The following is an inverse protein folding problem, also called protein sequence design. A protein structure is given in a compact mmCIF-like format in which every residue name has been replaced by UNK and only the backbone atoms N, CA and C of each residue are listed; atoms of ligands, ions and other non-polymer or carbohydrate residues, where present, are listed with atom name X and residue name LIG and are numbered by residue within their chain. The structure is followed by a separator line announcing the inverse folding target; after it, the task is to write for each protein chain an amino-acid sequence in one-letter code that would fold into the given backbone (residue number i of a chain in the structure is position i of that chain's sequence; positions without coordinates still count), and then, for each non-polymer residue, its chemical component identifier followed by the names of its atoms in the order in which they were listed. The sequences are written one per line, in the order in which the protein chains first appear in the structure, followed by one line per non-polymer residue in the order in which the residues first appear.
data_IF_152526357727
#
_entry.id   IF_152526357727
#
_cell.length_a   1.000
_cell.length_b   1.000
_cell.length_c   1.000
_cell.angle_alpha   90.00
_cell.angle_beta   90.00
_cell.angle_gamma   90.00
#
_symmetry.space_group_name_H-M   'P 1'
#
loop_
_entity.id
_entity.type
_entity.pdbx_description
1 polymer ?
#
# COMPACT_ATOMS: atom_id res chain seq x y z
N UNK A 1 -12.31 32.17 8.52
CA UNK A 1 -12.55 31.02 7.72
C UNK A 1 -11.31 30.01 8.99
N UNK A 2 -12.44 29.08 9.35
CA UNK A 2 -11.56 27.87 9.83
C UNK A 2 -10.97 27.51 9.68
N UNK A 3 -8.85 27.32 9.38
CA UNK A 3 -8.16 26.30 8.93
C UNK A 3 -8.19 25.36 10.09
N UNK A 4 -8.30 24.12 9.73
CA UNK A 4 -7.89 22.87 10.30
C UNK A 4 -6.34 22.55 10.00
N UNK A 5 -5.77 23.29 9.93
CA UNK A 5 -4.45 23.16 9.78
C UNK A 5 -3.23 22.20 10.84
N UNK A 6 -2.68 21.05 10.20
CA UNK A 6 -2.27 20.69 11.58
C UNK A 6 -1.20 20.33 11.42
N UNK A 7 0.03 19.99 12.44
CA UNK A 7 1.66 19.55 12.01
C UNK A 7 1.43 17.75 12.85
N UNK A 8 1.36 17.28 11.55
CA UNK A 8 1.69 15.81 11.82
C UNK A 8 3.26 14.88 11.86
N UNK A 9 3.06 14.63 12.92
CA UNK A 9 4.57 14.18 13.75
C UNK A 9 3.85 12.31 13.87
N UNK A 10 3.84 11.54 13.36
CA UNK A 10 3.56 10.54 13.45
C UNK A 10 4.86 9.44 13.99
N UNK A 11 4.21 8.74 14.88
CA UNK A 11 5.57 7.49 15.08
C UNK A 11 4.86 6.62 14.24
N UNK A 12 5.78 6.20 13.05
CA UNK A 12 5.49 4.84 12.32
C UNK A 12 5.17 3.36 13.16
N UNK A 13 5.29 3.49 14.65
CA UNK A 13 5.39 2.43 15.08
C UNK A 13 4.46 2.22 16.38
N UNK A 14 3.44 1.21 15.74
CA UNK A 14 2.43 1.16 16.90
C UNK A 14 2.43 0.73 18.24
N UNK A 15 3.30 -0.42 18.20
CA UNK A 15 4.15 -1.14 19.13
C UNK A 15 4.89 -1.67 19.49
N UNK A 16 5.82 -2.18 19.88
CA UNK A 16 7.39 -2.96 20.16
C UNK A 16 6.94 -3.91 21.11
N UNK A 17 7.25 -5.08 20.64
CA UNK A 17 6.74 -7.08 21.21
C UNK A 17 7.99 -7.39 20.96
N UNK A 18 8.83 -8.21 22.44
CA UNK A 18 9.77 -8.68 22.00
C UNK A 18 11.45 -8.41 21.11
N UNK A 19 10.94 -7.03 20.91
CA UNK A 19 12.16 -6.67 20.10
C UNK A 19 11.53 -6.27 18.73
N UNK A 20 10.55 -6.60 18.53
CA UNK A 20 9.91 -6.86 16.82
C UNK A 20 9.07 -5.07 17.22
N UNK A 21 9.00 -4.51 16.29
CA UNK A 21 8.36 -3.17 15.75
C UNK A 21 7.05 -3.15 14.95
N UNK A 22 6.10 -3.43 15.50
CA UNK A 22 5.06 -3.14 14.50
C UNK A 22 4.56 -2.31 14.19
N UNK A 23 4.81 -2.24 12.85
CA UNK A 23 4.62 -0.61 12.56
C UNK A 23 2.84 -0.28 12.37
N UNK A 24 2.29 0.91 12.15
CA UNK A 24 0.96 1.44 11.58
C UNK A 24 0.50 1.05 10.55
N UNK A 25 1.65 1.16 9.59
CA UNK A 25 1.86 0.44 7.85
C UNK A 25 1.11 -1.15 7.97
N UNK A 26 1.80 -1.79 8.48
CA UNK A 26 1.74 -3.46 8.60
C UNK A 26 0.42 -3.65 9.13
N UNK A 27 -0.11 -3.17 10.34
CA UNK A 27 -1.06 -2.91 10.57
C UNK A 27 -2.21 -2.71 9.65
N UNK A 28 -2.45 -1.76 9.08
CA UNK A 28 -3.73 -1.54 8.15
C UNK A 28 -3.23 -2.75 7.22
N UNK A 29 -1.93 -3.55 6.79
CA UNK A 29 -2.31 -4.29 5.55
C UNK A 29 -3.01 -5.70 6.11
N UNK A 30 -2.44 -5.92 7.19
CA UNK A 30 -3.32 -7.11 8.60
C UNK A 30 -5.13 -6.47 7.99
N UNK A 31 -5.27 -5.54 8.65
CA UNK A 31 -6.70 -5.33 8.22
C UNK A 31 -7.03 -5.06 6.88
N UNK A 32 -6.89 -4.82 6.13
CA UNK A 32 -7.27 -4.49 4.36
C UNK A 32 -7.02 -6.59 4.23
N UNK A 33 -6.79 -7.27 4.08
CA UNK A 33 -6.49 -8.88 4.23
C UNK A 33 -7.62 -9.93 4.68
N UNK A 34 -7.40 -9.02 5.99
CA UNK A 34 -8.81 -9.80 6.81
C UNK A 34 -10.05 -9.42 6.58
N UNK A 35 -10.06 -7.75 6.18
CA UNK A 35 -11.76 -7.51 6.14
C UNK A 35 -12.07 -7.56 4.12
N UNK A 36 -10.69 -7.76 3.46
CA UNK A 36 -10.90 -8.42 1.96
C UNK A 36 -11.00 -9.90 1.80
N UNK A 37 -10.63 -10.16 2.73
CA UNK A 37 -10.84 -11.99 3.05
C UNK A 37 -12.21 -11.90 3.25
N UNK A 38 -12.55 -11.77 4.33
CA UNK A 38 -13.88 -11.47 4.49
C UNK A 38 -15.35 -11.34 3.68
N UNK A 39 -14.96 -9.98 3.03
CA UNK A 39 -15.99 -9.34 2.25
C UNK A 39 -16.03 -10.44 1.17
N UNK A 40 -14.97 -10.92 0.59
CA UNK A 40 -14.55 -12.01 -0.45
C UNK A 40 -15.58 -13.27 -0.47
N UNK A 41 -15.75 -13.85 1.17
CA UNK A 41 -16.12 -14.78 1.44
C UNK A 41 -17.75 -14.63 1.60
N UNK A 42 -18.30 -13.76 1.74
CA UNK A 42 -19.24 -13.23 1.48
C UNK A 42 -19.98 -13.32 0.25
N UNK A 43 -18.80 -12.77 -0.64
CA UNK A 43 -19.56 -12.83 -2.70
C UNK A 43 -19.87 -14.09 -2.95
N UNK A 44 -18.85 -15.24 -2.35
CA UNK A 44 -18.16 -16.25 -3.04
C UNK A 44 -19.38 -17.34 -2.70
N UNK A 45 -19.89 -16.98 -1.23
CA UNK A 45 -20.62 -18.12 -0.60
C UNK A 45 -22.43 -17.64 -1.16
N UNK A 46 -22.30 -16.16 -1.68
CA UNK A 46 -23.43 -15.91 -1.82
C UNK A 46 -23.75 -16.55 -3.83
N UNK A 47 -22.67 -16.90 -4.62
CA UNK A 47 -22.94 -17.47 -5.42
C UNK A 47 -22.57 -18.90 -5.60
N UNK A 48 -23.05 -19.35 -4.31
CA UNK A 48 -22.59 -20.47 -4.42
C UNK A 48 -20.92 -21.65 -4.38
N UNK A 49 -20.16 -20.83 -4.24
CA UNK A 49 -18.98 -20.83 -4.61
C UNK A 49 -18.34 -21.32 -3.07
N UNK A 50 -17.12 -21.94 -2.81
CA UNK A 50 -16.58 -22.96 -1.63
C UNK A 50 -15.45 -21.92 -1.03
N UNK A 51 -15.41 -22.12 0.11
CA UNK A 51 -14.26 -21.23 0.70
C UNK A 51 -12.93 -21.73 0.22
N UNK A 52 -12.72 -23.04 0.26
CA UNK A 52 -11.86 -23.95 -0.09
C UNK A 52 -10.81 -23.19 -1.80
N UNK A 53 -11.97 -22.88 -2.71
CA UNK A 53 -11.78 -21.66 -4.02
C UNK A 53 -11.32 -20.54 -3.61
N UNK A 54 -11.82 -19.84 -2.54
CA UNK A 54 -11.67 -18.28 -1.71
C UNK A 54 -9.76 -18.75 -1.52
N UNK A 55 -9.68 -19.21 -1.05
CA UNK A 55 -8.38 -19.87 -0.33
C UNK A 55 -7.32 -19.83 -0.93
N UNK A 56 -7.93 -20.60 -2.23
CA UNK A 56 -7.42 -21.21 -3.12
C UNK A 56 -6.77 -19.73 -4.45
N UNK A 57 -7.59 -18.84 -4.34
CA UNK A 57 -7.78 -17.38 -4.92
C UNK A 57 -6.55 -16.32 -4.07
N UNK A 58 -6.65 -16.41 -2.77
CA UNK A 58 -5.63 -16.04 -1.79
C UNK A 58 -3.86 -16.36 -1.93
N UNK A 59 -3.93 -17.77 -1.69
CA UNK A 59 -2.60 -18.08 -2.38
C UNK A 59 -1.92 -17.90 -3.69
N UNK A 60 -2.80 -18.36 -4.63
CA UNK A 60 -2.37 -17.89 -6.42
C UNK A 60 -1.74 -16.47 -6.09
N UNK A 61 -2.78 -15.82 -5.88
CA UNK A 61 -2.80 -14.38 -5.91
C UNK A 61 -1.40 -13.66 -4.97
N UNK A 62 -1.50 -14.43 -3.51
CA UNK A 62 -0.38 -13.94 -2.82
C UNK A 62 1.26 -14.16 -3.45
N UNK A 63 1.50 -15.32 -3.64
CA UNK A 63 2.31 -15.95 -4.00
C UNK A 63 3.14 -15.25 -4.92
N UNK A 64 1.85 -14.94 -6.35
CA UNK A 64 1.92 -14.50 -7.45
C UNK A 64 2.64 -12.88 -7.50
N UNK A 65 2.39 -12.33 -6.49
CA UNK A 65 2.38 -10.91 -6.24
C UNK A 65 4.06 -10.86 -5.40
N UNK A 66 4.43 -11.73 -4.86
CA UNK A 66 5.99 -11.89 -4.18
C UNK A 66 7.06 -12.37 -5.02
N UNK A 67 6.42 -13.52 -5.91
CA UNK A 67 7.51 -13.95 -6.82
C UNK A 67 7.65 -13.05 -8.12
N UNK A 68 6.59 -12.54 -8.64
CA UNK A 68 6.30 -11.71 -9.36
C UNK A 68 6.43 -10.05 -9.43
N UNK A 69 6.67 -9.82 -7.94
CA UNK A 69 7.39 -8.73 -7.88
C UNK A 69 9.05 -8.77 -7.64
N UNK A 70 9.32 -9.63 -7.22
CA UNK A 70 10.97 -10.21 -6.92
C UNK A 70 11.46 -10.67 -8.42
N UNK A 71 11.07 -10.95 -9.15
CA UNK A 71 11.26 -11.19 -10.50
C UNK A 71 11.58 -10.20 -11.42
N UNK A 72 10.44 -9.64 -11.16
CA UNK A 72 10.30 -7.75 -11.66
C UNK A 72 11.20 -6.90 -11.40
N UNK A 73 11.96 -6.92 -9.87
CA UNK A 73 12.74 -6.07 -9.48
C UNK A 73 13.87 -6.51 -10.39
N UNK A 74 14.64 -8.22 -10.48
CA UNK A 74 15.71 -8.68 -10.76
C UNK A 74 16.12 -8.70 -11.78
N UNK A 75 14.55 -8.84 -13.15
CA UNK A 75 14.93 -8.70 -14.13
C UNK A 75 14.61 -7.57 -15.37
N UNK A 76 14.30 -6.65 -14.36
CA UNK A 76 13.76 -5.23 -15.29
C UNK A 76 14.51 -4.13 -14.88
N UNK A 77 15.07 -4.12 -13.71
CA UNK A 77 15.40 -3.02 -12.35
C UNK A 77 17.13 -3.14 -12.01
N UNK A 78 17.46 -4.16 -11.87
CA UNK A 78 18.53 -4.98 -11.60
C UNK A 78 19.12 -6.22 -11.97
N UNK A 79 19.18 -6.26 -13.58
CA UNK A 79 19.68 -7.67 -14.24
C UNK A 79 20.87 -7.59 -14.41
N UNK A 80 21.81 -6.25 -14.36
CA UNK A 80 23.94 -6.11 -14.17
C UNK A 80 23.90 -7.26 -12.91
N UNK A 81 23.09 -6.79 -12.22
CA UNK A 81 23.34 -7.39 -10.67
C UNK A 81 23.22 -8.71 -11.20
N UNK A 82 22.00 -9.07 -10.80
CA UNK A 82 21.17 -10.45 -10.94
C UNK A 82 21.79 -11.17 -12.01
N UNK A 83 22.41 -11.73 -13.06
CA UNK A 83 22.94 -12.16 -13.59
C UNK A 83 24.07 -12.89 -13.13
N UNK A 84 24.90 -12.35 -12.42
CA UNK A 84 26.22 -12.76 -11.50
C UNK A 84 25.96 -13.56 -10.71
N UNK A 85 24.19 -12.80 -10.26
CA UNK A 85 24.10 -13.38 -8.28
C UNK A 85 22.61 -14.25 -8.35
N UNK A 86 22.60 -15.21 -9.14
CA UNK A 86 21.62 -16.06 -8.61
C UNK A 86 20.31 -16.61 -7.99
N UNK A 87 21.13 -16.85 -6.90
CA UNK A 87 20.70 -17.03 -6.29
C UNK A 87 20.49 -16.62 -5.18
N UNK A 88 20.81 -15.15 -5.18
CA UNK A 88 20.29 -13.83 -4.55
C UNK A 88 18.52 -13.78 -4.97
N UNK A 89 18.29 -14.47 -6.37
CA UNK A 89 17.04 -13.65 -6.72
C UNK A 89 15.99 -14.89 -5.82
N UNK A 90 16.23 -15.63 -5.53
CA UNK A 90 15.33 -16.83 -5.23
C UNK A 90 15.40 -16.94 -3.62
N UNK A 91 16.75 -16.76 -3.22
CA UNK A 91 16.76 -16.78 -1.54
C UNK A 91 17.19 -15.01 -1.00
N UNK A 92 16.71 -15.33 0.26
CA UNK A 92 16.83 -13.60 1.33
C UNK A 92 18.03 -13.44 1.75
N UNK A 93 19.05 -13.27 0.50
CA UNK A 93 20.45 -13.51 1.04
C UNK A 93 21.30 -12.82 0.45
N UNK A 94 22.70 -12.40 0.33
CA UNK A 94 23.93 -11.46 -0.18
C UNK A 94 25.13 -12.06 0.17
N UNK A 95 25.84 -12.47 -0.87
CA UNK A 95 27.36 -12.57 -0.75
C UNK A 95 28.27 -11.76 -0.15
N UNK A 96 28.52 -11.86 0.78
CA UNK A 96 29.73 -10.95 1.26
C UNK A 96 30.93 -10.31 0.38
N UNK A 97 31.35 -9.41 0.33
CA UNK A 97 32.99 -9.40 0.22
C UNK A 97 33.85 -10.13 1.63
N UNK A 98 34.26 -11.13 0.14
CA UNK A 98 35.69 -11.62 1.46
C UNK A 98 34.83 -13.28 1.19
N UNK A 99 33.17 -13.62 0.70
CA UNK A 99 32.63 -14.90 1.11
C UNK A 99 32.20 -15.03 2.09
N UNK A 100 30.99 -15.86 1.82
CA UNK A 100 29.86 -16.12 3.03
C UNK A 100 29.11 -15.55 2.25
N UNK A 101 27.66 -15.96 3.36
CA UNK A 101 26.61 -15.22 3.15
C UNK A 101 26.02 -14.71 4.16
N UNK A 102 25.25 -13.79 3.98
CA UNK A 102 24.06 -12.94 4.64
C UNK A 102 22.34 -12.86 4.72
N UNK A 103 22.32 -13.02 5.55
CA UNK A 103 20.84 -12.84 5.59
C UNK A 103 20.17 -11.48 5.45
N UNK A 104 19.65 -10.86 4.76
CA UNK A 104 19.34 -9.66 4.01
C UNK A 104 17.49 -9.19 4.11
N UNK A 105 16.91 -10.41 3.95
CA UNK A 105 15.80 -10.26 3.48
C UNK A 105 15.43 -9.93 1.92
N UNK A 106 14.37 -9.65 1.41
CA UNK A 106 14.22 -9.27 0.04
C UNK A 106 14.05 -8.29 0.16
N UNK A 107 15.25 -7.49 -0.82
CA UNK A 107 14.44 -5.49 -1.70
C UNK A 107 14.70 -5.89 -2.13
N UNK A 108 14.08 -4.72 -2.80
CA UNK A 108 13.73 -4.92 -4.17
C UNK A 108 12.60 -5.74 -4.66
N UNK A 109 11.26 -5.09 -4.69
CA UNK A 109 9.96 -5.50 -5.48
C UNK A 109 9.31 -4.12 -6.25
N UNK A 110 9.25 -5.03 -7.82
CA UNK A 110 8.84 -4.31 -8.52
C UNK A 110 7.30 -4.36 -8.69
N UNK A 111 6.59 -2.77 -8.45
CA UNK A 111 4.99 -3.23 -8.72
C UNK A 111 4.30 -3.69 -10.38
N UNK A 112 5.53 -4.01 -11.51
CA UNK A 112 4.66 -3.80 -12.56
C UNK A 112 5.08 -5.63 -12.30
N UNK A 113 5.81 -6.23 -12.27
CA UNK A 113 6.35 -7.57 -12.21
C UNK A 113 5.42 -8.26 -11.33
N UNK A 114 4.36 -7.69 -10.00
CA UNK A 114 3.79 -8.40 -9.30
C UNK A 114 2.28 -8.39 -10.06
N UNK A 115 2.25 -7.48 -11.01
CA UNK A 115 1.06 -6.94 -11.91
C UNK A 115 0.85 -8.42 -12.71
N UNK A 116 2.32 -8.25 -13.68
CA UNK A 116 2.10 -10.09 -14.51
C UNK A 116 1.97 -10.75 -13.83
N UNK A 117 2.87 -11.25 -12.41
CA UNK A 117 2.34 -12.26 -11.90
C UNK A 117 0.80 -12.56 -11.51
N UNK A 118 0.45 -11.62 -10.92
CA UNK A 118 -1.26 -11.23 -10.64
C UNK A 118 -2.12 -11.81 -11.61
N UNK A 119 -1.75 -11.37 -12.81
CA UNK A 119 -2.44 -11.67 -14.52
C UNK A 119 -2.58 -12.95 -14.59
N UNK A 120 -0.87 -13.62 -14.59
CA UNK A 120 -0.78 -14.69 -14.64
C UNK A 120 -1.36 -16.38 -14.05
N UNK A 121 -1.18 -15.76 -12.30
CA UNK A 121 -2.31 -16.18 -11.55
C UNK A 121 -3.58 -16.62 -11.47
N UNK A 122 -4.25 -15.51 -12.14
CA UNK A 122 -5.90 -15.60 -12.18
C UNK A 122 -6.09 -16.47 -13.68
N UNK A 123 -5.00 -16.44 -14.57
CA UNK A 123 -5.19 -17.21 -15.90
C UNK A 123 -5.39 -19.03 -15.06
N UNK A 124 -4.17 -18.98 -13.89
CA UNK A 124 -3.61 -20.41 -13.84
C UNK A 124 -5.17 -20.67 -12.59
N UNK A 125 -5.55 -20.03 -12.07
CA UNK A 125 -6.34 -19.91 -11.01
C UNK A 125 -8.11 -20.50 -11.73
N UNK A 126 -8.32 -19.68 -12.99
CA UNK A 126 -9.36 -20.16 -13.43
C UNK A 126 -9.45 -21.50 -14.44
N UNK A 127 -8.07 -22.12 -15.29
CA UNK A 127 -7.41 -23.56 -15.00
C UNK A 127 -8.08 -24.47 -14.38
N UNK A 128 -7.47 -24.16 -13.02
CA UNK A 128 -8.25 -25.31 -11.99
C UNK A 128 -9.58 -25.31 -11.51
N UNK A 129 -9.61 -24.09 -12.11
CA UNK A 129 -11.99 -23.74 -11.40
C UNK A 129 -12.12 -23.57 -12.58
N UNK A 130 -12.59 -24.41 -13.61
CA UNK A 130 -13.64 -24.59 -14.87
C UNK A 130 -14.85 -23.80 -14.55
N UNK A 131 -15.47 -23.68 -13.76
CA UNK A 131 -16.60 -23.32 -13.35
C UNK A 131 -16.66 -21.93 -12.91
N UNK A 132 -15.67 -21.17 -12.91
CA UNK A 132 -15.40 -19.44 -12.98
C UNK A 132 -14.32 -18.79 -14.13
N UNK A 133 -15.33 -17.87 -14.37
CA UNK A 133 -14.61 -17.11 -15.59
C UNK A 133 -13.60 -15.89 -15.13
N UNK A 134 -12.82 -15.64 -16.10
CA UNK A 134 -11.92 -14.48 -15.42
C UNK A 134 -13.22 -13.25 -15.28
N UNK A 135 -13.68 -12.78 -15.87
CA UNK A 135 -14.83 -11.33 -15.88
C UNK A 135 -15.42 -11.68 -14.64
N UNK A 136 -16.05 -13.23 -14.33
CA UNK A 136 -16.36 -13.32 -12.46
C UNK A 136 -15.41 -12.84 -11.74
N UNK A 137 -14.57 -13.37 -11.95
CA UNK A 137 -13.32 -13.16 -10.46
C UNK A 137 -12.90 -11.72 -10.62
N UNK A 138 -12.65 -11.14 -11.85
CA UNK A 138 -12.36 -9.77 -11.73
C UNK A 138 -13.82 -8.69 -10.91
N UNK A 139 -14.26 -8.95 -11.42
CA UNK A 139 -16.04 -8.10 -11.28
C UNK A 139 -16.24 -8.49 -9.56
N UNK A 140 -15.66 -9.16 -8.77
CA UNK A 140 -15.84 -9.45 -7.07
C UNK A 140 -14.45 -8.80 -6.69
N UNK A 141 -13.40 -9.35 -7.30
CA UNK A 141 -12.36 -8.55 -6.29
C UNK A 141 -11.48 -7.62 -6.42
N UNK A 142 -12.37 -6.81 -7.27
CA UNK A 142 -12.08 -5.44 -7.00
C UNK A 142 -13.01 -4.79 -6.09
N UNK A 143 -14.04 -5.50 -5.68
CA UNK A 143 -15.27 -4.99 -4.58
C UNK A 143 -14.29 -4.74 -3.12
N UNK A 144 -13.25 -5.79 -2.54
CA UNK A 144 -12.98 -6.05 -1.46
C UNK A 144 -11.53 -4.77 -2.01
N UNK A 145 -11.18 -5.16 -2.73
CA UNK A 145 -9.62 -4.17 -3.22
C UNK A 145 -9.98 -2.76 -3.48
N UNK A 146 -10.95 -2.11 -3.33
CA UNK A 146 -11.19 -0.93 -2.37
C UNK A 146 -10.85 -0.35 -1.50
N UNK A 147 -12.01 -1.65 -0.60
CA UNK A 147 -10.98 -1.20 0.58
C UNK A 147 -10.16 -1.30 1.33
N UNK A 148 -9.38 -2.70 0.84
CA UNK A 148 -7.70 -2.76 1.19
C UNK A 148 -7.25 -1.03 0.33
N UNK A 149 -7.08 -0.89 -0.55
CA UNK A 149 -6.80 0.37 -1.21
C UNK A 149 -6.76 1.56 -0.03
N UNK A 150 -7.96 1.57 0.53
CA UNK A 150 -8.63 2.87 1.64
C UNK A 150 -7.63 2.38 2.67
N UNK A 151 -7.28 1.60 3.12
CA UNK A 151 -6.43 1.33 4.44
C UNK A 151 -4.75 1.11 4.51
N UNK A 152 -4.18 0.59 2.80
CA UNK A 152 -3.22 1.03 2.36
C UNK A 152 -2.69 2.44 2.39
N UNK A 153 -3.84 3.41 1.97
CA UNK A 153 -3.86 5.07 2.22
C UNK A 153 -3.19 5.58 3.32
N UNK A 154 -3.95 4.92 4.17
CA UNK A 154 -3.78 5.24 5.64
C UNK A 154 -2.40 4.76 6.27
N UNK A 155 -1.72 3.79 5.84
CA UNK A 155 -0.84 3.12 6.14
C UNK A 155 -0.09 3.98 5.49
N UNK A 156 -0.13 5.23 3.95
CA UNK A 156 0.69 5.76 4.02
C UNK A 156 0.45 7.04 4.38
N UNK A 157 0.10 7.63 4.74
CA UNK A 157 -0.37 8.93 5.73
C UNK A 157 0.31 8.86 6.68
N UNK A 158 -0.29 7.68 7.47
CA UNK A 158 0.86 6.89 9.00
C UNK A 158 2.35 6.98 8.83
N UNK A 159 2.94 6.86 7.61
CA UNK A 159 4.24 6.80 7.38
C UNK A 159 4.71 8.66 6.90
N UNK A 160 3.87 9.29 6.53
CA UNK A 160 4.44 10.25 5.19
C UNK A 160 4.90 10.44 4.57
N UNK A 161 4.31 9.26 3.54
CA UNK A 161 4.18 8.70 2.26
C UNK A 161 3.58 9.12 1.31
N UNK A 162 4.32 9.60 0.02
CA UNK A 162 3.09 9.56 -1.17
C UNK A 162 2.38 11.30 -0.91
N UNK A 163 2.50 11.88 0.42
CA UNK A 163 2.29 13.30 0.07
C UNK A 163 1.67 14.36 -1.15
N UNK A 164 0.62 15.63 -0.87
CA UNK A 164 0.29 16.13 -1.94
C UNK A 164 1.13 17.55 -2.46
N UNK A 165 0.98 18.01 -3.20
CA UNK A 165 1.03 19.38 -3.99
C UNK A 165 1.57 20.32 -2.58
N UNK A 166 2.32 21.27 -2.58
CA UNK A 166 2.74 22.10 -1.51
C UNK A 166 1.47 22.90 -1.43
N UNK A 167 0.66 23.87 -0.60
CA UNK A 167 -0.57 24.74 0.27
C UNK A 167 -0.07 25.84 0.39
N UNK A 168 -0.77 26.98 0.26
CA UNK A 168 -0.54 27.88 0.94
C UNK A 168 -1.25 27.97 2.55
N UNK A 169 -0.72 28.27 3.21
CA UNK A 169 -0.76 28.49 5.15
C UNK A 169 -2.38 28.08 4.96
N UNK A 170 -3.27 29.33 4.35
CA UNK A 170 -4.42 29.46 4.68
C UNK A 170 -5.29 28.46 4.33
N UNK A 171 -4.89 27.38 3.62
CA UNK A 171 -5.36 26.00 3.25
C UNK A 171 -6.22 25.36 4.55
N UNK A 172 -7.75 25.25 4.06
CA UNK A 172 -8.16 24.63 5.34
C UNK A 172 -8.10 23.32 5.34
N UNK A 173 -7.33 22.83 4.62
CA UNK A 173 -6.86 21.10 4.99
C UNK A 173 -5.56 21.14 4.97
N UNK A 174 -4.67 22.03 5.35
CA UNK A 174 -3.40 21.80 5.01
C UNK A 174 -2.52 20.88 6.17
N UNK A 175 -1.55 20.18 5.37
CA UNK A 175 -1.01 19.01 6.58
C UNK A 175 0.61 19.11 6.56
N UNK A 176 0.95 19.77 7.41
CA UNK A 176 2.40 20.13 7.76
C UNK A 176 3.27 18.85 8.17
N UNK A 177 3.67 17.79 7.28
CA UNK A 177 4.48 16.92 7.36
C UNK A 177 5.85 16.46 7.76
N UNK A 178 6.06 16.61 9.36
CA UNK A 178 7.27 16.99 9.47
C UNK A 178 8.36 15.45 9.42
N UNK A 179 7.81 14.29 9.05
CA UNK A 179 8.51 13.55 9.01
C UNK A 179 8.10 12.99 7.63
N UNK A 180 9.08 13.33 6.56
CA UNK A 180 9.18 13.33 5.06
C UNK A 180 9.67 13.94 3.92
N UNK A 181 9.87 14.29 3.11
CA UNK A 181 10.56 14.47 1.87
C UNK A 181 11.23 15.82 2.07
N UNK A 182 10.68 16.71 2.50
CA UNK A 182 11.04 17.86 3.25
C UNK A 182 12.37 17.96 4.18
N UNK A 183 11.90 16.79 5.12
CA UNK A 183 12.98 17.10 6.58
C UNK A 183 13.65 15.60 6.58
N UNK A 184 14.61 15.20 5.97
CA UNK A 184 14.61 13.62 6.22
C UNK A 184 15.15 13.29 7.13
N UNK A 185 15.51 12.21 7.44
CA UNK A 185 15.37 11.54 9.08
C UNK A 185 17.50 12.07 9.72
N UNK A 186 18.30 12.12 8.48
CA UNK A 186 19.54 12.74 8.74
C UNK A 186 19.72 13.76 9.29
N UNK A 187 19.20 14.39 8.44
CA UNK A 187 18.83 15.74 8.40
C UNK A 187 18.01 16.55 9.31
N UNK A 188 17.48 15.99 10.25
CA UNK A 188 16.88 16.30 11.71
C UNK A 188 17.53 15.79 12.65
N UNK A 189 18.41 14.77 12.89
CA UNK A 189 19.27 14.23 13.60
C UNK A 189 20.11 14.66 13.83
N UNK A 190 20.93 15.73 12.73
CA UNK A 190 22.05 16.56 12.74
C UNK A 190 21.72 17.73 13.42
N UNK A 191 20.42 18.16 12.88
CA UNK A 191 19.79 19.58 13.07
C UNK A 191 20.19 19.83 15.08
N UNK A 192 19.25 18.73 15.24
CA UNK A 192 18.88 18.45 17.04
C UNK A 192 19.88 17.43 17.43
N UNK A 193 21.15 17.03 17.30
CA UNK A 193 22.13 16.50 17.82
C UNK A 193 21.57 15.15 18.98
N UNK A 194 20.05 14.78 18.26
CA UNK A 194 19.37 13.53 18.71
C UNK A 194 19.47 12.34 18.52
N UNK A 195 19.77 11.47 19.42
CA UNK A 195 20.56 9.85 18.90
C UNK A 195 19.52 9.07 17.84
N UNK A 196 18.26 9.48 18.06
CA UNK A 196 16.72 9.07 17.56
C UNK A 196 16.29 9.94 16.52
N UNK A 197 15.45 9.47 15.56
CA UNK A 197 14.73 9.92 15.00
C UNK A 197 13.52 10.73 15.62
N UNK A 198 13.18 9.55 16.23
CA UNK A 198 11.49 9.82 16.84
C UNK A 198 12.17 11.43 18.17
N UNK A 199 13.16 11.26 18.42
CA UNK A 199 13.39 12.34 19.49
C UNK A 199 13.70 13.55 18.64
N UNK A 200 14.75 13.65 17.55
CA UNK A 200 14.97 14.61 16.70
C UNK A 200 13.41 15.32 16.41
N UNK A 201 12.69 14.59 15.68
CA UNK A 201 11.35 14.83 15.36
C UNK A 201 10.56 15.88 16.29
N UNK A 202 10.33 14.91 17.42
CA UNK A 202 9.69 15.53 18.97
C UNK A 202 10.62 16.82 19.15
N UNK A 203 11.61 16.88 18.95
CA UNK A 203 12.19 18.53 19.89
C UNK A 203 11.81 19.57 18.18
N UNK A 204 11.87 19.48 17.19
CA UNK A 204 11.67 19.97 16.20
C UNK A 204 10.28 20.63 16.27
N UNK A 205 9.53 19.63 16.98
CA UNK A 205 7.83 20.03 16.79
C UNK A 205 7.46 21.14 18.15
N UNK A 206 8.88 20.43 19.58
CA UNK A 206 7.99 21.40 20.83
C UNK A 206 9.04 22.23 21.32
N UNK A 207 10.45 22.01 20.50
CA UNK A 207 11.41 23.08 21.18
C UNK A 207 11.27 24.51 20.36
N UNK A 208 10.97 25.76 20.60
CA UNK A 208 11.44 26.66 20.57
C UNK A 208 12.43 26.99 19.57
N UNK A 209 13.36 26.63 19.48
CA UNK A 209 14.88 26.40 19.30
C UNK A 209 14.83 25.76 18.11
N UNK A 210 14.10 25.55 17.61
CA UNK A 210 13.69 24.76 16.20
C UNK A 210 12.61 25.13 15.24
N UNK A 211 11.73 26.96 15.97
CA UNK A 211 10.56 27.26 15.29
C UNK A 211 10.81 27.49 14.09
N UNK A 212 12.06 28.26 13.54
CA UNK A 212 12.30 28.23 11.92
C UNK A 212 12.47 27.35 11.41
N UNK A 213 13.02 25.53 12.03
CA UNK A 213 12.87 24.81 10.94
C UNK A 213 11.66 24.15 10.60
N UNK A 214 11.05 24.29 11.74
CA UNK A 214 9.58 23.93 11.84
C UNK A 214 8.61 24.95 10.29
N UNK A 215 9.23 26.21 10.74
CA UNK A 215 8.40 27.11 9.54
C UNK A 215 8.68 26.52 8.24
N UNK A 216 9.55 26.51 8.02
CA UNK A 216 10.35 26.17 6.76
C UNK A 216 9.64 24.80 6.05
N UNK A 217 9.08 24.07 6.98
CA UNK A 217 8.50 22.80 6.21
C UNK A 217 6.43 23.53 5.80
N UNK A 218 6.94 23.21 4.86
CA UNK A 218 5.74 23.12 3.80
C UNK A 218 4.13 22.57 4.18
N UNK A 219 3.09 23.30 3.71
CA UNK A 219 2.15 22.51 4.20
C UNK A 219 1.61 22.01 3.40
N UNK A 220 0.89 20.80 2.94
CA UNK A 220 0.50 20.06 2.19
C UNK A 220 -0.57 19.26 1.73
N UNK A 221 -0.99 19.36 0.49
CA UNK A 221 -2.48 18.67 0.63
C UNK A 221 -2.35 16.74 1.56
N UNK A 222 -3.15 16.56 2.29
CA UNK A 222 -3.24 15.59 2.62
C UNK A 222 -3.79 14.19 1.55
N UNK A 223 -2.95 14.15 0.37
CA UNK A 223 -3.30 12.89 -1.04
C UNK A 223 -4.01 11.95 -0.44
N UNK A 224 -3.22 11.30 0.80
CA UNK A 224 -3.45 9.50 1.19
C UNK A 224 -4.86 9.96 1.47
N UNK A 225 -5.22 11.23 2.01
CA UNK A 225 -6.89 11.03 2.94
C UNK A 225 -7.86 11.12 1.67
N UNK A 226 -7.37 12.24 1.04
CA UNK A 226 -8.55 11.92 -0.20
C UNK A 226 -8.50 11.18 -0.76
N UNK A 227 -7.73 10.17 -1.42
CA UNK A 227 -7.78 8.80 -2.15
C UNK A 227 -8.27 7.82 -1.11
N UNK A 228 -8.35 7.53 0.20
CA UNK A 228 -8.63 6.89 1.42
C UNK A 228 -10.17 7.36 1.28
N UNK A 229 -10.40 8.16 0.95
CA UNK A 229 -11.73 8.80 1.05
C UNK A 229 -12.79 8.22 -0.14
N UNK A 230 -11.93 8.71 -1.27
CA UNK A 230 -12.16 8.12 -2.64
C UNK A 230 -11.95 6.57 -2.94
N UNK A 231 -11.72 6.03 -2.35
CA UNK A 231 -11.81 4.03 -2.34
C UNK A 231 -13.08 4.13 -1.55
N UNK A 232 -13.23 4.45 0.09
CA UNK A 232 -14.10 4.48 0.67
C UNK A 232 -15.18 4.52 0.07
N UNK A 233 -15.55 5.42 -0.89
CA UNK A 233 -17.13 6.04 -1.96
C UNK A 233 -17.44 4.84 -2.77
N UNK A 234 -15.92 4.44 -3.68
CA UNK A 234 -16.01 3.85 -4.51
C UNK A 234 -16.34 1.99 -4.03
N UNK A 235 -16.00 1.86 -2.31
CA UNK A 235 -16.41 0.59 -2.02
C UNK A 235 -18.03 0.57 -2.03
N UNK A 236 -18.48 1.50 -1.45
CA UNK A 236 -19.61 1.81 -1.24
C UNK A 236 -20.88 1.24 -2.48
N UNK A 237 -20.39 2.08 -3.73
CA UNK A 237 -21.05 2.01 -4.61
C UNK A 237 -21.13 1.15 -5.50
N UNK A 238 -19.66 -0.06 -5.34
CA UNK A 238 -19.79 -1.43 -6.01
C UNK A 238 -20.41 -2.04 -5.00
N UNK A 239 -19.79 -2.01 -3.86
CA UNK A 239 -21.30 -3.00 -2.94
C UNK A 239 -22.90 -3.01 -3.63
N UNK A 240 -22.96 -1.33 -3.33
CA UNK A 240 -24.40 -1.55 -4.00
C UNK A 240 -24.73 -1.80 -5.20
N UNK A 241 -23.77 -1.71 -6.30
CA UNK A 241 -23.90 -1.88 -7.60
C UNK A 241 -24.38 -4.08 -7.61
N UNK A 242 -22.81 -4.28 -6.97
CA UNK A 242 -23.57 -6.28 -7.00
C UNK A 242 -24.60 -6.29 -5.80
N UNK A 243 -25.09 -5.70 -4.98
CA UNK A 243 -26.09 -6.23 -4.30
C UNK A 243 -27.28 -5.73 -4.36
N UNK A 244 -27.39 -4.79 -4.89
CA UNK A 244 -28.69 -3.92 -5.29
C UNK A 244 -29.09 -3.99 -6.69
N UNK A 245 -28.23 -4.41 -7.36
CA UNK A 245 -28.62 -4.58 -8.81
C UNK A 245 -28.34 -5.91 -9.77
N UNK A 246 -29.09 -5.96 -11.09
CA UNK A 246 -28.58 -7.25 -11.94
C UNK A 246 -27.16 -7.40 -12.54
N UNK A 247 -26.50 -5.60 -12.53
CA UNK A 247 -25.34 -5.55 -12.96
C UNK A 247 -24.38 -6.65 -12.63
N UNK A 248 -24.19 -7.21 -11.49
CA UNK A 248 -23.21 -8.23 -11.09
C UNK A 248 -23.37 -9.17 -12.17
N UNK A 249 -24.33 -10.00 -13.04
CA UNK A 249 -24.58 -10.40 -14.14
C UNK A 249 -23.80 -10.24 -15.37
N UNK A 250 -23.59 -9.11 -15.55
CA UNK A 250 -22.96 -8.40 -16.44
C UNK A 250 -21.30 -8.58 -16.54
N UNK A 251 -20.50 -9.47 -17.66
CA UNK A 251 -19.06 -9.53 -17.84
C UNK A 251 -18.56 -8.30 -17.49
N UNK A 252 -17.40 -8.02 -16.45
CA UNK A 252 -16.43 -7.25 -16.68
C UNK A 252 -17.36 -5.53 -16.21
N UNK A 253 -18.79 -5.58 -16.24
CA UNK A 253 -19.38 -4.36 -15.49
C UNK A 253 -18.61 -3.80 -14.24
N UNK A 254 -18.92 -4.62 -13.07
CA UNK A 254 -18.24 -4.06 -11.90
C UNK A 254 -16.45 -3.58 -12.06
N UNK A 255 -15.89 -4.61 -12.82
CA UNK A 255 -14.70 -4.25 -12.79
C UNK A 255 -14.01 -3.31 -14.08
N UNK A 256 -14.54 -2.90 -14.93
CA UNK A 256 -15.39 -1.61 -15.65
C UNK A 256 -15.61 -0.30 -14.89
N UNK A 257 -16.35 -0.54 -13.87
CA UNK A 257 -16.57 0.59 -12.85
C UNK A 257 -15.69 0.97 -12.44
N UNK A 258 -14.88 0.22 -11.79
CA UNK A 258 -13.26 0.37 -10.94
C UNK A 258 -12.48 1.12 -11.62
N UNK A 259 -12.05 0.68 -12.53
CA UNK A 259 -10.71 0.93 -13.89
C UNK A 259 -11.50 2.66 -13.93
N UNK A 260 -12.68 3.09 -14.57
CA UNK A 260 -13.00 4.24 -15.10
C UNK A 260 -13.03 5.19 -13.35
N UNK A 261 -12.99 4.87 -12.15
CA UNK A 261 -13.35 5.34 -10.90
C UNK A 261 -11.72 5.64 -10.29
N UNK A 262 -11.03 4.60 -10.67
CA UNK A 262 -9.82 4.86 -10.06
C UNK A 262 -8.74 5.81 -11.19
N UNK A 263 -8.67 5.60 -12.04
CA UNK A 263 -8.37 6.53 -13.61
C UNK A 263 -8.89 8.25 -13.64
N UNK A 264 -9.43 8.35 -12.83
CA UNK A 264 -10.00 9.61 -12.80
C UNK A 264 -9.15 10.29 -11.51
N UNK A 265 -8.86 9.38 -10.83
CA UNK A 265 -7.95 10.24 -9.52
C UNK A 265 -6.46 10.46 -10.00
N UNK A 266 -5.90 9.46 -10.71
CA UNK A 266 -4.51 9.82 -11.60
C UNK A 266 -4.33 11.07 -11.95
N UNK A 267 -5.04 11.85 -12.86
CA UNK A 267 -4.65 12.91 -13.57
C UNK A 267 -5.66 14.47 -12.55
N UNK A 268 -5.95 14.13 -11.43
CA UNK A 268 -6.57 15.37 -10.52
C UNK A 268 -5.06 15.68 -9.70
#
# INVERSE_FOLDING_TARGET
MITLNFIWNSNEIFFSLLGINIRYYSLMFVVAFSLGWYLTKKIYLNEGKTVEQLDSLFIYTAIATLVGARLGDCLFYNWDYFQHHLLEIFLPIKEKPGGGWELTGFSGLASHGAAIGIILAMFLYIRKYKDMKLSWVLDRIVIPITIGGMFVRFGNFFNSEIVGKVVSNTFPLGVKFVQGEDLSTYKAMSITGANTAKEAYYQIVHNPQYADILAAIPYRHPAQLYEAAGYFVLFWVLWYVYWKTDKRNKPYYIFGLFLVRSASWWNS
#
